data_IF_800198401280
#
_entry.id   IF_800198401280
#
_cell.length_a   1.000
_cell.length_b   1.000
_cell.length_c   1.000
_cell.angle_alpha   90.00
_cell.angle_beta   90.00
_cell.angle_gamma   90.00
#
_symmetry.space_group_name_H-M   'P 1'
#
loop_
_entity.id
_entity.type
_entity.pdbx_description
1 polymer ?
#
# COMPACT_ATOMS: atom_id res chain seq x y z
N UNK A 1 -14.14 -5.05 -11.04
CA UNK A 1 -14.16 -6.09 -10.27
C UNK A 1 -13.06 -5.62 -9.04
N UNK A 2 -13.03 -6.39 -7.58
CA UNK A 2 -12.47 -5.85 -6.52
C UNK A 2 -11.33 -7.19 -5.95
N UNK A 3 -10.06 -6.98 -5.94
CA UNK A 3 -9.40 -7.99 -5.40
C UNK A 3 -8.67 -7.18 -3.56
N UNK A 4 -8.74 -8.40 -2.73
CA UNK A 4 -8.32 -7.69 -1.40
C UNK A 4 -6.93 -8.56 -1.24
N UNK A 5 -6.31 -8.14 -0.99
CA UNK A 5 -4.79 -8.75 -0.14
C UNK A 5 -4.36 -8.23 0.79
N UNK A 6 -3.96 -8.48 2.19
CA UNK A 6 -3.53 -8.26 3.27
C UNK A 6 -1.96 -8.94 3.31
N UNK A 7 -1.48 -7.82 3.95
CA UNK A 7 0.48 -8.54 4.60
C UNK A 7 0.38 -8.16 5.97
N UNK A 8 0.61 -9.07 6.76
CA UNK A 8 0.77 -9.20 8.25
C UNK A 8 1.95 -8.90 8.55
N UNK A 9 3.48 -9.25 7.54
CA UNK A 9 4.84 -9.02 7.84
C UNK A 9 5.32 -8.27 6.74
N UNK A 10 6.80 -6.81 6.92
CA UNK A 10 7.12 -6.31 6.27
C UNK A 10 7.98 -5.62 6.39
N UNK A 11 9.39 -6.65 6.06
CA UNK A 11 10.92 -5.76 6.35
C UNK A 11 10.74 -4.58 6.18
N UNK A 12 10.42 -3.80 5.36
CA UNK A 12 9.97 -2.17 4.78
C UNK A 12 9.38 -1.69 6.50
N UNK A 13 8.48 -1.93 6.44
CA UNK A 13 8.18 -1.14 7.92
C UNK A 13 8.83 -1.78 9.03
N UNK A 14 8.95 -2.99 9.53
CA UNK A 14 10.19 -3.20 10.46
C UNK A 14 11.48 -2.38 10.50
N UNK A 15 12.38 -2.36 9.58
CA UNK A 15 13.43 -1.51 8.64
C UNK A 15 13.00 0.10 9.48
N UNK A 16 12.15 0.95 8.94
CA UNK A 16 12.16 2.27 9.07
C UNK A 16 11.33 2.48 10.29
N UNK A 17 10.58 1.14 11.29
CA UNK A 17 10.41 1.84 12.62
C UNK A 17 11.78 1.47 13.38
N UNK A 18 12.59 0.56 13.15
CA UNK A 18 13.86 0.61 13.92
C UNK A 18 14.96 1.80 13.90
N UNK A 19 14.44 2.28 12.94
CA UNK A 19 15.32 3.68 12.32
C UNK A 19 14.35 4.65 12.83
N UNK A 20 13.20 5.17 13.62
CA UNK A 20 12.71 6.10 14.00
C UNK A 20 11.87 6.78 13.23
N UNK A 21 12.00 6.04 11.58
CA UNK A 21 11.68 6.97 10.39
C UNK A 21 10.86 6.66 9.67
N UNK A 22 9.86 5.79 10.00
CA UNK A 22 8.39 5.31 9.53
C UNK A 22 7.63 6.48 8.74
N UNK A 23 7.66 7.31 9.24
CA UNK A 23 7.03 8.55 7.65
C UNK A 23 7.32 8.89 7.13
N UNK A 24 8.84 8.78 7.03
CA UNK A 24 9.63 8.97 6.03
C UNK A 24 9.76 7.22 5.21
N UNK A 25 9.78 6.46 5.54
CA UNK A 25 9.36 4.92 4.89
C UNK A 25 7.57 5.07 4.35
N UNK A 26 6.90 5.39 4.69
CA UNK A 26 5.45 5.81 3.94
C UNK A 26 5.98 6.32 2.91
N UNK A 27 6.67 7.66 2.68
CA UNK A 27 6.44 8.31 1.88
C UNK A 27 7.26 7.62 0.53
N UNK A 28 8.66 6.84 0.91
CA UNK A 28 8.98 6.99 -0.01
C UNK A 28 8.93 5.45 -0.21
N UNK A 29 8.05 4.74 0.17
CA UNK A 29 7.68 2.80 -0.18
C UNK A 29 6.31 3.26 -0.08
N UNK A 30 4.94 3.31 1.06
CA UNK A 30 4.32 2.54 1.15
C UNK A 30 3.21 3.97 -0.29
N UNK A 31 3.37 4.91 0.00
CA UNK A 31 3.46 5.98 -0.68
C UNK A 31 2.71 6.09 -2.30
N UNK A 32 3.64 5.21 -2.77
CA UNK A 32 4.48 4.92 -4.24
C UNK A 32 3.55 4.26 -4.56
N UNK A 33 2.24 2.96 -3.97
CA UNK A 33 1.69 1.95 -4.73
C UNK A 33 0.70 2.45 -5.09
N UNK A 34 0.29 3.47 -4.78
CA UNK A 34 -1.37 4.26 -5.18
C UNK A 34 -1.05 4.85 -6.69
N UNK A 35 0.17 5.75 -7.53
CA UNK A 35 -0.05 6.34 -8.43
C UNK A 35 0.57 4.49 -9.12
N UNK A 36 1.63 4.02 -8.68
CA UNK A 36 2.07 2.60 -9.04
C UNK A 36 1.03 2.08 -10.01
N UNK A 37 -0.14 1.69 -9.04
CA UNK A 37 -1.14 1.03 -9.31
C UNK A 37 -1.84 1.52 -10.62
N UNK A 38 -1.82 2.98 -10.60
CA UNK A 38 -3.14 4.04 -11.81
C UNK A 38 -1.40 4.25 -13.06
N UNK A 39 -0.64 3.68 -12.72
CA UNK A 39 1.06 3.71 -14.01
C UNK A 39 0.43 2.00 -14.34
N UNK A 40 0.50 1.19 -14.04
CA UNK A 40 0.29 -0.07 -14.22
C UNK A 40 -0.75 -0.28 -15.40
N UNK A 41 -2.07 0.29 -15.30
CA UNK A 41 -3.24 0.41 -16.34
C UNK A 41 -3.97 1.53 -15.66
N UNK A 42 -4.84 2.07 -16.33
CA UNK A 42 -5.59 3.64 -16.78
C UNK A 42 -7.00 2.85 -15.80
N UNK A 43 -7.52 1.77 -15.82
CA UNK A 43 -8.24 1.35 -14.85
C UNK A 43 -8.22 0.33 -13.72
N UNK A 44 -7.18 0.30 -13.03
CA UNK A 44 -6.53 0.31 -11.74
C UNK A 44 -7.18 1.18 -11.03
N UNK A 45 -7.05 0.95 -9.85
CA UNK A 45 -7.46 1.77 -8.92
C UNK A 45 -6.98 1.28 -7.46
N UNK A 46 -5.94 1.49 -6.60
CA UNK A 46 -5.34 0.94 -5.32
C UNK A 46 -6.33 2.05 -3.91
N UNK A 47 -7.15 0.91 -3.42
CA UNK A 47 -7.27 1.60 -1.93
C UNK A 47 -7.24 1.21 -0.58
N UNK A 48 -6.18 1.52 0.40
CA UNK A 48 -5.34 1.24 1.54
C UNK A 48 -5.73 2.20 3.10
N UNK A 49 -6.71 1.27 3.79
CA UNK A 49 -6.84 2.02 4.89
C UNK A 49 -5.50 1.59 6.28
N UNK A 50 -5.32 0.74 6.18
CA UNK A 50 -4.53 0.23 7.18
C UNK A 50 -2.87 -0.29 6.45
N UNK A 51 -1.59 0.17 6.98
CA UNK A 51 -0.63 0.31 6.98
C UNK A 51 0.18 -0.58 8.09
N UNK A 52 1.14 -1.46 7.66
CA UNK A 52 2.24 -1.83 9.03
C UNK A 52 2.81 -0.79 9.46
N UNK A 53 3.15 -0.12 8.20
CA UNK A 53 4.64 1.33 8.27
C UNK A 53 3.75 2.32 9.30
N UNK A 54 2.86 2.54 9.54
CA UNK A 54 1.57 3.22 10.22
C UNK A 54 1.56 3.11 11.60
N UNK A 55 1.97 1.48 12.01
CA UNK A 55 1.33 1.41 13.12
C UNK A 55 0.27 0.07 13.21
N UNK A 56 -0.54 -0.02 12.31
CA UNK A 56 -1.59 -1.71 12.06
C UNK A 56 -1.26 -2.34 12.49
N UNK A 57 -2.16 -3.81 12.21
CA UNK A 57 -2.03 -5.01 12.19
C UNK A 57 -2.04 -5.29 10.99
N UNK A 58 -1.96 -4.74 10.16
CA UNK A 58 -1.53 -5.50 8.64
C UNK A 58 -1.35 -3.90 7.64
N UNK A 59 -1.01 -4.46 6.67
CA UNK A 59 -1.40 -3.46 5.30
C UNK A 59 -2.84 -4.25 4.28
N UNK A 60 -3.71 -3.60 4.13
CA UNK A 60 -5.00 -4.15 3.10
C UNK A 60 -4.91 -3.37 2.07
N UNK A 61 -4.13 -4.28 0.81
CA UNK A 61 -4.42 -3.90 -0.42
C UNK A 61 -5.52 -3.81 -0.95
N UNK A 62 -6.81 -3.32 -1.73
CA UNK A 62 -8.04 -3.15 -2.25
C UNK A 62 -7.80 -2.76 -3.80
N UNK A 63 -7.31 -3.28 -4.41
CA UNK A 63 -7.57 -3.44 -6.04
C UNK A 63 -8.70 -3.45 -6.50
N UNK A 64 -9.23 -2.46 -7.32
CA UNK A 64 -10.39 -1.88 -7.86
C UNK A 64 -10.04 -1.84 -9.40
N UNK A 65 -10.58 -2.58 -10.08
CA UNK A 65 -10.81 -2.66 -11.84
C UNK A 65 -12.05 -2.03 -12.25
N UNK A 66 -11.96 -0.97 -13.03
CA UNK A 66 -13.54 -0.22 -13.45
C UNK A 66 -12.87 -0.20 -14.70
N UNK A 67 -13.70 -1.64 -15.04
CA UNK A 67 -13.82 -1.80 -17.09
C UNK A 67 -14.72 -0.64 -17.43
N UNK A 68 -13.89 0.29 -18.15
CA UNK A 68 -15.01 0.98 -18.49
C UNK A 68 -15.45 1.09 -20.29
N UNK A 69 -16.57 0.68 -20.73
CA UNK A 69 -17.44 -0.03 -21.43
C UNK A 69 -16.40 0.67 -22.76
#
# INVERSE_FOLDING_TARGET
GTFHMCTTECLWADVFKELDAADLGYIMLCGTDFPAASAFHEDIRLERTKTLMQGDDHCDFIYHWDKKD
#
